data_IF_283252800949
#
_entry.id   IF_283252800949
#
_cell.length_a   1.000
_cell.length_b   1.000
_cell.length_c   1.000
_cell.angle_alpha   90.00
_cell.angle_beta   90.00
_cell.angle_gamma   90.00
#
_symmetry.space_group_name_H-M   'P 1'
#
loop_
_entity.id
_entity.type
_entity.pdbx_description
1 polymer ?
#
# COMPACT_ATOMS: atom_id res chain seq x y z
N UNK A 1 -50.19 21.67 -17.55
CA UNK A 1 -51.03 20.76 -16.76
C UNK A 1 -50.17 19.85 -15.71
N UNK A 2 -49.75 20.67 -14.69
CA UNK A 2 -48.80 20.06 -13.50
C UNK A 2 -49.15 19.21 -12.80
N UNK A 3 -48.18 18.47 -13.19
CA UNK A 3 -48.05 17.44 -12.70
C UNK A 3 -47.02 17.05 -10.96
N UNK A 4 -48.23 17.25 -10.34
CA UNK A 4 -48.33 17.21 -8.99
C UNK A 4 -46.74 16.69 -8.08
N UNK A 5 -46.33 17.69 -7.41
CA UNK A 5 -45.01 17.46 -6.53
C UNK A 5 -45.53 17.24 -5.12
N UNK A 6 -45.83 15.38 -5.50
CA UNK A 6 -45.96 14.93 -4.44
C UNK A 6 -44.93 14.95 -2.78
N UNK A 7 -45.72 15.95 -2.07
CA UNK A 7 -45.05 16.66 -1.10
C UNK A 7 -44.11 15.29 -0.05
N UNK A 8 -42.85 15.81 0.08
CA UNK A 8 -42.20 14.78 0.94
C UNK A 8 -42.59 15.14 2.73
N UNK A 9 -43.38 14.02 3.21
CA UNK A 9 -43.59 14.14 4.52
C UNK A 9 -42.50 15.03 5.30
N UNK A 10 -43.35 16.09 6.47
CA UNK A 10 -42.34 16.86 7.14
C UNK A 10 -42.09 16.09 8.32
N UNK A 11 -40.59 15.47 8.28
CA UNK A 11 -39.62 14.90 9.01
C UNK A 11 -38.44 14.21 8.40
N UNK A 12 -38.23 13.73 6.95
CA UNK A 12 -37.67 13.56 6.40
C UNK A 12 -36.39 14.49 6.42
N UNK A 13 -35.98 15.17 6.06
CA UNK A 13 -35.13 16.79 6.79
C UNK A 13 -33.86 16.04 8.02
N UNK A 14 -34.77 15.85 8.61
CA UNK A 14 -34.46 15.50 10.44
C UNK A 14 -33.34 14.72 10.05
N UNK A 15 -33.55 13.61 9.16
CA UNK A 15 -32.95 12.06 9.12
C UNK A 15 -31.44 12.50 8.89
N UNK A 16 -31.34 13.75 7.65
CA UNK A 16 -29.92 13.89 7.56
C UNK A 16 -29.02 14.28 8.38
N UNK A 17 -29.78 15.41 9.14
CA UNK A 17 -29.36 16.33 10.21
C UNK A 17 -28.93 15.17 11.23
N UNK A 18 -29.31 14.66 11.62
CA UNK A 18 -29.27 13.33 12.68
C UNK A 18 -28.07 12.74 12.54
N UNK A 19 -27.91 12.34 11.39
CA UNK A 19 -26.60 11.52 10.98
C UNK A 19 -25.12 12.24 10.99
N UNK A 20 -25.34 13.69 10.96
CA UNK A 20 -24.24 14.67 10.74
C UNK A 20 -23.47 14.88 12.61
N UNK A 21 -24.48 14.66 13.03
CA UNK A 21 -24.10 14.18 14.50
C UNK A 21 -23.77 13.05 15.28
N UNK A 22 -23.82 12.12 14.75
CA UNK A 22 -23.26 11.09 15.94
C UNK A 22 -21.73 10.63 14.78
N UNK A 23 -20.71 11.46 14.90
CA UNK A 23 -19.31 11.00 13.78
C UNK A 23 -18.20 11.67 14.51
N UNK A 24 -18.22 11.92 16.26
CA UNK A 24 -17.03 12.68 16.14
C UNK A 24 -16.45 11.61 17.65
N UNK A 25 -16.97 10.29 17.73
CA UNK A 25 -16.37 9.30 18.64
C UNK A 25 -15.16 8.44 17.87
N UNK A 26 -15.19 8.77 16.99
CA UNK A 26 -14.05 7.92 15.97
C UNK A 26 -13.41 8.97 15.58
N UNK A 27 -11.53 9.05 15.96
CA UNK A 27 -10.61 10.24 15.87
C UNK A 27 -10.73 10.67 13.82
N UNK A 28 -11.59 10.94 13.47
CA UNK A 28 -11.62 12.18 12.16
C UNK A 28 -11.04 12.79 12.03
N UNK A 29 -10.22 12.92 10.63
CA UNK A 29 -9.61 14.54 10.45
C UNK A 29 -9.70 15.18 9.99
N UNK A 30 -10.03 16.75 11.12
CA UNK A 30 -10.62 17.74 10.93
C UNK A 30 -10.45 18.59 9.82
N UNK A 31 -9.81 18.01 8.74
CA UNK A 31 -9.44 18.98 7.32
C UNK A 31 -8.87 17.91 6.45
N UNK A 32 -8.96 17.90 4.95
CA UNK A 32 -8.49 17.21 3.86
C UNK A 32 -6.85 17.59 3.86
N UNK A 33 -5.76 17.05 3.46
CA UNK A 33 -4.91 17.40 3.52
C UNK A 33 -4.63 17.51 2.23
N UNK A 34 -3.32 18.85 2.15
CA UNK A 34 -2.94 19.14 0.58
C UNK A 34 -2.43 18.65 -0.02
N UNK A 35 -2.32 18.16 -1.19
CA UNK A 35 -1.62 18.13 -2.16
C UNK A 35 0.13 17.89 -2.12
N UNK A 36 0.56 18.72 -1.75
CA UNK A 36 2.37 19.14 -1.12
C UNK A 36 1.99 18.59 0.20
N UNK A 37 1.63 18.73 0.89
CA UNK A 37 1.64 17.73 2.31
C UNK A 37 1.11 16.27 2.18
N UNK A 38 0.54 15.73 1.10
CA UNK A 38 1.16 14.31 1.05
C UNK A 38 1.94 13.69 -0.16
N UNK A 39 2.76 15.30 -0.86
CA UNK A 39 3.50 14.65 -1.58
C UNK A 39 4.84 14.45 -0.93
N UNK A 40 4.85 15.21 0.44
CA UNK A 40 6.06 15.14 0.59
C UNK A 40 6.15 14.65 1.70
N UNK A 41 5.15 13.90 2.15
CA UNK A 41 4.98 12.97 3.32
C UNK A 41 5.14 11.17 2.36
N UNK A 42 4.94 11.46 1.02
CA UNK A 42 5.27 10.02 0.45
C UNK A 42 6.70 10.33 -0.37
N UNK A 43 6.75 11.20 -0.53
CA UNK A 43 8.54 11.86 -0.49
C UNK A 43 9.70 10.55 -0.09
N UNK A 44 9.59 9.85 0.96
CA UNK A 44 10.17 8.86 1.60
C UNK A 44 9.83 7.53 0.71
N UNK A 45 8.39 7.19 0.31
CA UNK A 45 8.38 6.51 -0.22
C UNK A 45 9.02 5.97 -1.75
N UNK A 46 10.28 5.85 -1.79
CA UNK A 46 10.84 5.34 -2.91
C UNK A 46 11.68 3.79 -2.72
N UNK A 47 11.51 3.29 -4.11
CA UNK A 47 12.09 1.41 -4.00
C UNK A 47 13.49 2.10 -4.48
N UNK A 48 13.85 1.38 -3.67
CA UNK A 48 15.75 0.94 -3.87
C UNK A 48 15.67 -0.15 -4.60
N UNK A 49 16.77 -0.28 -5.25
CA UNK A 49 17.44 -1.49 -6.20
C UNK A 49 17.99 -2.48 -5.25
N UNK A 50 17.76 -3.81 -5.10
CA UNK A 50 18.66 -4.61 -3.95
C UNK A 50 19.78 -4.95 -4.61
N UNK A 51 20.98 -4.82 -3.53
CA UNK A 51 22.13 -5.09 -3.76
C UNK A 51 22.29 -6.79 -4.65
N UNK A 52 22.78 -6.74 -5.64
CA UNK A 52 23.59 -7.74 -6.38
C UNK A 52 24.98 -8.21 -6.65
N UNK A 53 25.55 -9.20 -6.38
CA UNK A 53 27.06 -9.70 -6.64
C UNK A 53 27.07 -10.93 -7.42
N UNK A 54 27.93 -10.89 -8.45
CA UNK A 54 28.32 -12.37 -8.94
C UNK A 54 28.66 -13.11 -8.02
N UNK A 55 28.30 -14.58 -8.75
CA UNK A 55 28.26 -15.72 -8.13
C UNK A 55 29.92 -16.36 -8.74
N UNK A 56 30.45 -16.95 -7.49
CA UNK A 56 32.35 -17.42 -7.96
C UNK A 56 32.12 -18.58 -8.53
N UNK A 57 30.75 -19.73 -8.45
CA UNK A 57 31.00 -20.75 -9.41
C UNK A 57 30.29 -20.79 -10.42
N UNK A 58 29.08 -19.94 -10.53
CA UNK A 58 28.03 -20.05 -11.93
C UNK A 58 27.95 -18.88 -12.43
N UNK A 59 28.73 -17.58 -11.95
CA UNK A 59 28.75 -16.32 -12.67
C UNK A 59 27.35 -15.99 -12.78
N UNK A 60 26.54 -15.99 -12.31
CA UNK A 60 25.10 -16.03 -12.25
C UNK A 60 24.79 -14.69 -10.93
N UNK A 61 24.01 -13.32 -11.54
CA UNK A 61 24.11 -12.48 -9.92
C UNK A 61 22.77 -13.07 -8.70
N UNK A 62 23.30 -12.84 -7.96
CA UNK A 62 22.75 -13.53 -6.30
C UNK A 62 23.28 -12.50 -5.53
N UNK A 63 22.12 -12.23 -4.79
CA UNK A 63 21.85 -11.68 -3.35
C UNK A 63 23.25 -11.90 -2.34
N UNK A 64 24.26 -10.76 -1.65
CA UNK A 64 24.74 -11.47 -0.69
C UNK A 64 24.01 -11.62 0.66
N UNK A 65 25.14 -12.71 0.82
CA UNK A 65 25.19 -14.10 1.88
C UNK A 65 23.95 -14.38 1.68
N UNK A 66 23.16 -15.00 0.57
CA UNK A 66 22.51 -15.44 0.48
C UNK A 66 22.95 -17.12 -0.36
N UNK A 67 22.35 -18.12 -0.11
CA UNK A 67 22.69 -19.05 -1.24
C UNK A 67 22.33 -18.59 -2.93
N UNK A 68 23.31 -19.27 -4.13
CA UNK A 68 23.22 -18.85 -4.97
C UNK A 68 21.62 -19.77 -5.70
N UNK A 69 20.57 -18.82 -6.21
CA UNK A 69 19.64 -19.50 -6.47
C UNK A 69 19.58 -20.75 -7.95
N UNK A 70 20.49 -19.93 -8.42
CA UNK A 70 21.45 -20.86 -9.87
C UNK A 70 21.89 -22.40 -9.54
N UNK A 71 22.89 -22.40 -8.82
CA UNK A 71 23.59 -23.55 -8.46
C UNK A 71 23.76 -23.92 -7.20
N UNK A 72 23.00 -23.56 -6.33
CA UNK A 72 22.46 -24.17 -4.86
C UNK A 72 24.08 -24.54 -3.93
N UNK A 73 25.17 -23.52 -4.40
CA UNK A 73 26.12 -23.52 -3.82
C UNK A 73 26.45 -21.93 -2.56
N UNK A 74 27.42 -21.93 -1.43
CA UNK A 74 27.23 -21.28 -0.59
C UNK A 74 28.52 -21.28 0.15
N UNK A 75 29.65 -20.62 0.49
CA UNK A 75 31.00 -20.44 0.98
C UNK A 75 31.35 -21.83 -0.09
N UNK A 76 31.59 -22.19 -1.49
CA UNK A 76 31.78 -22.64 -2.22
C UNK A 76 31.58 -24.51 -1.60
N UNK A 77 30.75 -24.63 -0.74
CA UNK A 77 30.27 -26.05 -0.74
C UNK A 77 28.46 -25.83 -1.35
N UNK A 78 28.15 -27.20 -2.27
CA UNK A 78 26.78 -27.60 -2.57
C UNK A 78 26.33 -27.84 -1.31
N UNK A 79 24.50 -27.10 -1.10
CA UNK A 79 24.07 -27.22 -0.04
C UNK A 79 23.00 -28.12 -0.75
N UNK A 80 22.52 -27.45 -1.89
CA UNK A 80 21.15 -28.26 -2.94
C UNK A 80 21.38 -28.37 -3.70
N UNK A 81 21.19 -29.67 -4.34
CA UNK A 81 21.21 -29.99 -5.61
C UNK A 81 20.24 -29.23 -6.11
N UNK A 82 20.53 -29.01 -7.61
CA UNK A 82 19.12 -27.59 -7.88
C UNK A 82 18.68 -28.83 -8.80
N UNK A 83 17.48 -29.35 -7.87
CA UNK A 83 15.91 -29.71 -8.60
C UNK A 83 15.16 -28.83 -7.73
N UNK A 84 15.03 -27.70 -8.46
CA UNK A 84 13.43 -27.22 -7.74
C UNK A 84 13.12 -26.02 -8.15
#
# INVERSE_FOLDING_TARGET
LHAGCRGVPPGLSDLSDSLQEQGAEMAVPKRKTSPSKRGMRRGHDSLTVASFQECPNCGELKRPHNLCNACGHYNGREIVSAEG
#
